data_IF_859199674711
#
_entry.id   IF_859199674711
#
_cell.length_a   1.000
_cell.length_b   1.000
_cell.length_c   1.000
_cell.angle_alpha   90.00
_cell.angle_beta   90.00
_cell.angle_gamma   90.00
#
_symmetry.space_group_name_H-M   'P 1'
#
loop_
_entity.id
_entity.type
_entity.pdbx_description
1 polymer ?
#
# COMPACT_ATOMS: atom_id res chain seq x y z
N UNK A 1 41.37 14.26 43.25
CA UNK A 1 40.91 12.96 43.34
C UNK A 1 38.86 12.43 43.87
N UNK A 2 38.98 13.25 44.01
CA UNK A 2 37.14 13.34 44.98
C UNK A 2 36.26 13.96 43.81
N UNK A 3 36.68 14.39 42.58
CA UNK A 3 35.58 14.74 41.58
C UNK A 3 35.22 13.74 40.58
N UNK A 4 35.90 12.23 40.83
CA UNK A 4 35.43 11.48 40.29
C UNK A 4 34.82 10.42 40.73
N UNK A 5 34.50 10.33 42.20
CA UNK A 5 33.96 9.27 42.63
C UNK A 5 32.30 9.66 42.93
N UNK A 6 32.28 11.40 42.86
CA UNK A 6 31.06 12.16 43.19
C UNK A 6 30.02 11.42 41.46
N UNK A 7 30.95 12.08 40.20
CA UNK A 7 29.91 11.29 39.23
C UNK A 7 29.69 9.87 38.93
N UNK A 8 30.34 8.96 39.67
CA UNK A 8 29.67 7.61 40.00
C UNK A 8 29.48 7.35 40.77
N UNK A 9 28.92 7.94 41.75
CA UNK A 9 27.47 7.78 42.86
C UNK A 9 26.43 8.43 41.71
N UNK A 10 26.50 9.35 41.18
CA UNK A 10 25.46 10.30 40.36
C UNK A 10 24.60 9.28 39.27
N UNK A 11 25.55 8.59 38.40
CA UNK A 11 25.89 7.36 37.18
C UNK A 11 24.50 6.49 38.54
N UNK A 12 25.13 6.05 39.36
CA UNK A 12 24.68 4.60 40.24
C UNK A 12 22.98 4.78 40.29
N UNK A 13 22.77 6.22 41.09
CA UNK A 13 21.80 6.60 41.14
C UNK A 13 20.68 6.78 40.36
N UNK A 14 21.28 7.49 38.64
CA UNK A 14 19.98 7.89 37.59
C UNK A 14 20.14 6.52 37.03
N UNK A 15 20.94 5.54 37.41
CA UNK A 15 20.64 3.98 36.86
C UNK A 15 19.48 3.47 38.20
N UNK A 16 19.56 3.54 38.86
CA UNK A 16 18.87 2.91 40.32
C UNK A 16 17.32 3.86 39.87
N UNK A 17 17.23 4.49 39.66
CA UNK A 17 15.62 5.37 39.18
C UNK A 17 15.53 5.25 38.06
N UNK A 18 16.13 4.92 36.86
CA UNK A 18 16.19 4.14 35.45
C UNK A 18 15.14 2.56 35.90
N UNK A 19 15.97 2.50 36.83
CA UNK A 19 15.15 0.57 37.06
C UNK A 19 14.38 0.82 37.56
N UNK A 20 14.54 1.47 38.84
CA UNK A 20 13.15 1.63 39.77
C UNK A 20 11.40 2.16 38.74
N UNK A 21 11.59 2.78 37.66
CA UNK A 21 10.66 3.12 36.43
C UNK A 21 10.20 2.28 35.43
N UNK A 22 11.27 1.73 35.31
CA UNK A 22 11.21 0.26 34.50
C UNK A 22 10.05 -0.72 34.92
N UNK A 23 10.44 -1.00 36.40
CA UNK A 23 9.62 -1.90 37.20
C UNK A 23 8.16 -1.54 37.73
N UNK A 24 7.81 0.17 37.46
CA UNK A 24 6.50 0.57 37.23
C UNK A 24 5.90 0.46 36.30
N UNK A 25 6.10 -0.22 35.54
CA UNK A 25 5.11 -0.30 34.47
C UNK A 25 4.10 -1.20 34.50
N UNK A 26 3.19 -1.34 35.42
CA UNK A 26 2.12 -1.97 35.86
C UNK A 26 0.96 -1.91 34.59
N UNK A 27 0.89 -2.82 33.74
CA UNK A 27 0.09 -2.95 32.38
C UNK A 27 -1.09 -2.40 33.04
N UNK A 28 -1.84 -1.28 33.02
CA UNK A 28 -3.27 -1.09 33.78
C UNK A 28 -3.85 -1.51 32.70
N UNK A 29 -4.63 -2.99 32.37
CA UNK A 29 -5.52 -3.35 31.66
C UNK A 29 -6.44 -3.16 31.62
N UNK A 30 -7.82 -2.68 31.00
CA UNK A 30 -9.20 -1.95 31.87
C UNK A 30 -10.14 -2.08 30.77
N UNK A 31 -11.48 -2.84 31.07
CA UNK A 31 -12.50 -3.16 30.35
C UNK A 31 -13.62 -3.95 31.03
N UNK A 32 -14.71 -3.67 31.04
CA UNK A 32 -15.90 -4.42 31.43
C UNK A 32 -16.19 -5.83 30.50
N UNK A 33 -16.12 -5.49 28.88
CA UNK A 33 -16.06 -6.77 28.12
C UNK A 33 -14.98 -7.22 27.96
N UNK A 34 -14.51 -8.30 27.60
CA UNK A 34 -13.64 -9.27 26.51
C UNK A 34 -13.37 -8.43 25.51
N UNK A 35 -13.41 -7.87 24.70
CA UNK A 35 -13.15 -6.63 23.43
C UNK A 35 -12.29 -5.26 23.65
N UNK A 36 -13.08 -5.25 24.73
CA UNK A 36 -12.67 -4.11 25.79
C UNK A 36 -11.21 -4.17 25.81
N UNK A 37 -11.41 -5.28 26.88
CA UNK A 37 -10.04 -5.84 27.59
C UNK A 37 -8.97 -6.26 26.45
N UNK A 38 -9.06 -6.45 25.83
CA UNK A 38 -8.42 -7.58 24.60
C UNK A 38 -7.35 -6.40 24.07
N UNK A 39 -8.28 -5.14 23.61
CA UNK A 39 -7.60 -4.02 22.66
C UNK A 39 -7.21 -2.95 23.84
N UNK A 40 -7.41 -2.71 24.89
CA UNK A 40 -6.37 -2.20 26.11
C UNK A 40 -5.12 -2.18 26.25
N UNK A 41 -4.32 -3.39 25.83
CA UNK A 41 -3.16 -3.32 25.72
C UNK A 41 -2.67 -4.62 24.93
N UNK A 42 -1.38 -4.77 24.64
CA UNK A 42 -0.87 -6.19 23.84
C UNK A 42 -1.06 -7.07 25.08
N UNK A 43 -0.46 -7.00 26.78
CA UNK A 43 -0.04 -7.68 27.43
C UNK A 43 -1.55 -7.87 28.14
N UNK A 44 -2.71 -7.55 27.69
CA UNK A 44 -3.65 -7.55 28.63
C UNK A 44 -4.28 -9.22 27.94
N UNK A 45 -5.14 -9.36 28.82
CA UNK A 45 -5.55 -10.75 28.88
C UNK A 45 -6.90 -10.75 29.37
N UNK A 46 -8.20 -12.16 28.99
CA UNK A 46 -9.42 -11.87 29.60
C UNK A 46 -9.64 -13.77 29.76
N UNK A 47 -10.07 -13.37 31.07
CA UNK A 47 -10.85 -14.66 31.77
C UNK A 47 -11.84 -14.85 31.55
N UNK A 48 -12.07 -16.03 30.30
CA UNK A 48 -13.61 -16.39 29.88
C UNK A 48 -14.53 -17.81 30.90
N UNK A 49 -13.93 -18.21 32.16
CA UNK A 49 -14.63 -18.88 33.07
C UNK A 49 -15.31 -18.67 33.73
N UNK A 50 -16.59 -19.49 33.60
CA UNK A 50 -17.54 -19.33 34.26
C UNK A 50 -18.00 -18.53 35.34
N UNK A 51 -17.15 -19.50 36.66
CA UNK A 51 -17.33 -19.45 38.57
C UNK A 51 -15.57 -18.56 38.45
N UNK A 52 -15.97 -17.38 37.58
CA UNK A 52 -14.42 -16.86 38.51
C UNK A 52 -15.06 -15.09 39.08
N UNK A 53 -14.97 -15.06 40.19
CA UNK A 53 -15.29 -13.69 40.71
C UNK A 53 -14.46 -12.35 40.74
N UNK A 54 -13.14 -12.85 40.51
CA UNK A 54 -11.91 -11.54 40.02
C UNK A 54 -12.20 -10.81 38.87
N UNK A 55 -11.23 -9.74 38.99
CA UNK A 55 -11.42 -8.62 37.95
C UNK A 55 -11.11 -10.00 36.60
N UNK A 56 -11.75 -10.33 35.65
CA UNK A 56 -11.61 -10.68 34.32
C UNK A 56 -10.20 -9.89 33.65
N UNK A 57 -9.85 -9.12 33.36
CA UNK A 57 -9.20 -8.14 32.89
C UNK A 57 -7.45 -8.37 33.30
N UNK A 58 -6.83 -8.86 33.05
CA UNK A 58 -5.38 -8.33 33.96
C UNK A 58 -4.24 -9.65 33.02
N UNK A 59 -3.07 -8.79 33.42
CA UNK A 59 -2.25 -9.81 32.96
C UNK A 59 -2.06 -11.48 33.28
N UNK A 60 -1.50 -12.19 32.84
CA UNK A 60 -1.09 -13.26 33.00
C UNK A 60 -1.17 -14.17 34.30
N UNK A 61 -0.10 -13.24 34.90
CA UNK A 61 0.60 -13.52 36.14
C UNK A 61 -1.02 -13.54 37.22
N UNK A 62 -1.16 -12.35 37.19
CA UNK A 62 -2.57 -12.10 38.02
C UNK A 62 -3.99 -12.87 37.20
N UNK A 63 -4.08 -13.02 36.38
CA UNK A 63 -5.16 -14.13 36.30
C UNK A 63 -4.82 -15.86 36.52
N UNK A 64 -3.78 -16.03 36.27
CA UNK A 64 -3.27 -17.42 37.38
C UNK A 64 -3.28 -17.72 38.08
N UNK A 65 -2.94 -16.52 39.53
CA UNK A 65 -2.44 -16.47 40.87
C UNK A 65 -4.31 -16.66 41.19
N UNK A 66 -5.16 -15.94 40.31
CA UNK A 66 -6.80 -15.69 41.18
C UNK A 66 -6.99 -16.86 40.30
N UNK A 67 -6.56 -17.58 40.02
CA UNK A 67 -7.15 -19.26 39.87
C UNK A 67 -7.92 -19.70 38.39
N UNK A 68 -7.79 -18.42 37.54
CA UNK A 68 -8.30 -18.40 36.24
C UNK A 68 -7.44 -19.88 35.59
N UNK A 69 -7.92 -20.88 35.12
CA UNK A 69 -7.45 -21.97 34.17
C UNK A 69 -6.58 -21.57 32.73
N UNK A 70 -5.66 -21.68 32.48
CA UNK A 70 -4.92 -21.48 30.95
C UNK A 70 -5.55 -21.53 29.97
N UNK A 71 -6.57 -22.68 30.08
CA UNK A 71 -7.19 -22.82 29.01
C UNK A 71 -8.47 -22.00 28.56
N UNK A 72 -8.63 -21.66 29.52
CA UNK A 72 -10.11 -20.42 29.90
C UNK A 72 -9.50 -18.73 29.67
N UNK A 73 -8.37 -18.66 29.51
CA UNK A 73 -6.90 -17.52 29.58
C UNK A 73 -7.58 -17.03 27.88
N UNK A 74 -8.37 -16.09 27.70
CA UNK A 74 -8.29 -15.23 25.98
C UNK A 74 -6.89 -14.58 25.56
N UNK A 75 -6.35 -14.66 25.03
CA UNK A 75 -5.31 -13.79 24.82
C UNK A 75 -5.29 -12.50 23.64
N UNK A 76 -4.36 -11.90 23.78
CA UNK A 76 -4.49 -10.57 22.58
C UNK A 76 -4.61 -11.27 21.16
N UNK A 77 -5.49 -11.25 20.42
CA UNK A 77 -5.50 -11.85 18.88
C UNK A 77 -4.18 -11.50 18.11
N UNK A 78 -3.82 -12.10 16.99
CA UNK A 78 -2.18 -11.77 16.45
C UNK A 78 -2.30 -11.30 15.39
N UNK A 79 -2.45 -10.09 14.77
CA UNK A 79 -2.41 -9.66 13.30
C UNK A 79 -1.69 -10.92 12.37
N UNK A 80 -2.39 -11.29 11.40
CA UNK A 80 -1.69 -12.12 10.50
C UNK A 80 -2.32 -11.76 8.97
N UNK A 81 -1.31 -12.01 7.86
CA UNK A 81 -1.60 -12.42 6.61
C UNK A 81 -1.19 -13.65 6.15
N UNK A 82 -1.74 -14.15 5.16
CA UNK A 82 -2.05 -15.26 4.35
C UNK A 82 -1.87 -14.92 3.07
N UNK A 83 -1.34 -15.48 1.93
CA UNK A 83 -0.84 -15.40 1.34
C UNK A 83 -2.32 -16.58 -0.08
N UNK A 84 -2.98 -16.19 -0.53
CA UNK A 84 -3.99 -16.97 -1.28
C UNK A 84 -4.10 -17.17 -2.60
N UNK A 85 -3.13 -15.58 -3.54
CA UNK A 85 -2.46 -15.96 -4.85
C UNK A 85 -1.15 -15.71 -4.81
N UNK A 86 0.12 -16.20 -4.43
CA UNK A 86 1.07 -15.75 -4.63
C UNK A 86 2.13 -16.07 -6.18
N UNK A 87 1.85 -15.97 -6.95
CA UNK A 87 2.41 -16.74 -8.36
C UNK A 87 3.66 -15.75 -8.17
N UNK A 88 4.58 -16.14 -9.00
CA UNK A 88 6.01 -15.32 -9.16
C UNK A 88 5.79 -14.79 -10.07
N UNK A 89 6.45 -13.58 -10.51
CA UNK A 89 6.69 -12.57 -11.14
C UNK A 89 6.98 -13.19 -12.52
N UNK A 90 6.23 -12.78 -13.78
CA UNK A 90 6.80 -13.21 -15.15
C UNK A 90 6.51 -11.91 -16.28
N UNK A 91 7.48 -12.32 -17.13
CA UNK A 91 7.18 -11.91 -18.31
C UNK A 91 6.09 -11.76 -18.84
N UNK A 92 5.63 -10.84 -19.99
CA UNK A 92 4.37 -11.36 -20.95
C UNK A 92 5.01 -11.20 -22.23
N UNK A 93 4.32 -11.76 -23.42
CA UNK A 93 4.79 -12.28 -24.17
C UNK A 93 3.23 -11.83 -25.19
N UNK A 94 3.27 -12.67 -26.62
CA UNK A 94 2.37 -12.70 -27.52
C UNK A 94 1.08 -13.40 -27.14
N UNK A 95 -0.17 -12.65 -27.19
CA UNK A 95 -1.10 -13.44 -25.68
C UNK A 95 -0.53 -14.23 -24.57
N UNK A 96 0.43 -13.58 -24.04
CA UNK A 96 0.50 -14.05 -22.63
C UNK A 96 0.49 -12.59 -21.68
N UNK A 97 -0.67 -12.60 -20.75
CA UNK A 97 -0.49 -11.26 -19.75
C UNK A 97 0.76 -11.67 -19.03
N UNK A 98 1.67 -10.14 -18.52
CA UNK A 98 2.72 -10.30 -17.15
C UNK A 98 2.05 -10.59 -16.23
N UNK A 99 2.91 -11.01 -15.00
CA UNK A 99 2.31 -11.07 -13.66
C UNK A 99 3.52 -9.84 -13.10
N UNK A 100 3.53 -8.64 -12.84
CA UNK A 100 4.11 -7.56 -12.27
C UNK A 100 4.08 -7.70 -11.12
N UNK A 101 2.93 -8.12 -9.93
CA UNK A 101 2.12 -7.97 -8.86
C UNK A 101 2.78 -9.42 -7.94
N UNK A 102 3.55 -9.15 -6.93
CA UNK A 102 3.55 -10.47 -6.22
C UNK A 102 3.67 -10.12 -4.85
N UNK A 103 2.72 -10.75 -3.77
CA UNK A 103 1.77 -11.52 -3.82
C UNK A 103 0.42 -10.74 -4.71
N UNK A 104 -0.42 -11.75 -5.59
CA UNK A 104 -1.97 -11.01 -6.27
C UNK A 104 -2.95 -11.26 -5.37
N UNK A 105 -2.99 -11.82 -4.27
CA UNK A 105 -4.40 -12.10 -3.03
C UNK A 105 -3.55 -12.49 -2.21
N UNK A 106 -4.11 -11.57 -1.23
CA UNK A 106 -3.71 -11.84 0.18
C UNK A 106 -5.09 -11.50 1.01
N UNK A 107 -5.18 -12.47 2.47
CA UNK A 107 -6.42 -12.27 3.26
C UNK A 107 -5.58 -11.64 4.55
N UNK A 108 -5.98 -10.37 4.93
CA UNK A 108 -5.41 -10.13 6.10
C UNK A 108 -6.48 -10.30 7.55
N UNK A 109 -5.78 -10.13 8.79
CA UNK A 109 -6.56 -10.08 9.34
C UNK A 109 -5.83 -9.15 11.00
N UNK A 110 -6.51 -7.95 11.05
CA UNK A 110 -5.94 -7.31 11.42
C UNK A 110 -6.81 -6.91 13.17
N UNK A 111 -6.07 -6.53 14.35
CA UNK A 111 -6.73 -6.40 15.56
C UNK A 111 -6.51 -4.88 15.35
N UNK A 112 -7.41 -4.39 16.00
CA UNK A 112 -8.16 -3.00 16.35
C UNK A 112 -6.91 -1.86 16.22
N UNK A 113 -6.64 -0.59 16.12
CA UNK A 113 -6.04 -0.18 16.90
C UNK A 113 -4.34 -0.62 16.59
N UNK A 114 -4.03 -1.93 15.97
CA UNK A 114 -2.55 -1.70 15.41
C UNK A 114 -2.14 -1.33 14.29
N UNK A 115 -0.82 -1.08 14.01
CA UNK A 115 0.06 -1.36 12.71
C UNK A 115 0.39 -2.06 12.24
N UNK A 116 -0.24 -2.61 11.21
CA UNK A 116 0.50 -3.83 10.20
C UNK A 116 1.37 -3.30 8.86
N UNK A 117 2.50 -4.14 9.09
CA UNK A 117 2.92 -2.92 7.74
C UNK A 117 3.14 -4.78 6.89
N UNK A 118 2.55 -4.71 6.08
CA UNK A 118 3.27 -5.63 4.54
C UNK A 118 3.93 -4.81 3.69
N UNK A 119 4.48 -6.00 3.01
CA UNK A 119 5.18 -6.03 1.60
C UNK A 119 4.95 -6.60 0.27
N UNK A 120 4.32 -5.93 -0.57
CA UNK A 120 4.59 -6.59 -2.09
C UNK A 120 5.49 -6.18 -2.72
N UNK A 121 5.99 -7.46 -3.96
CA UNK A 121 6.95 -7.01 -4.69
C UNK A 121 6.05 -6.41 -6.01
N UNK A 122 6.95 -5.36 -6.88
CA UNK A 122 6.39 -4.83 -8.15
C UNK A 122 7.84 -5.21 -8.91
N UNK A 123 7.49 -5.14 -10.18
CA UNK A 123 8.39 -5.19 -11.37
C UNK A 123 7.56 -5.28 -12.61
N UNK A 124 8.30 -3.89 -13.53
CA UNK A 124 8.43 -3.99 -15.14
C UNK A 124 8.05 -5.18 -15.87
N UNK A 125 7.37 -6.07 -16.51
CA UNK A 125 7.77 -6.77 -17.09
C UNK A 125 8.25 -6.51 -18.26
N UNK A 126 9.48 -7.26 -19.03
CA UNK A 126 9.86 -7.20 -20.48
C UNK A 126 8.78 -8.07 -21.16
N UNK A 127 8.87 -6.85 -22.13
CA UNK A 127 7.86 -7.22 -23.20
C UNK A 127 6.16 -6.82 -23.04
N UNK A 128 5.62 -5.83 -22.71
CA UNK A 128 4.58 -5.69 -22.03
C UNK A 128 4.01 -4.73 -23.51
N UNK A 129 2.68 -5.30 -23.51
CA UNK A 129 2.23 -4.90 -24.76
C UNK A 129 1.91 -3.36 -24.62
N UNK A 130 1.93 -2.54 -25.86
CA UNK A 130 1.81 -1.15 -26.06
C UNK A 130 0.87 -1.12 -27.36
N UNK A 131 -0.54 -0.17 -27.01
CA UNK A 131 -1.24 0.22 -27.65
C UNK A 131 -0.93 1.72 -27.96
N UNK A 132 -1.09 1.97 -29.26
CA UNK A 132 -0.25 3.36 -29.66
C UNK A 132 -1.52 3.94 -30.26
N UNK A 133 -1.94 4.83 -29.99
CA UNK A 133 -3.47 5.44 -30.74
C UNK A 133 -2.91 6.75 -31.12
N UNK A 134 -2.92 7.06 -32.98
CA UNK A 134 -2.53 8.31 -33.09
C UNK A 134 -3.77 9.08 -33.83
N UNK A 135 -3.99 10.27 -32.85
CA UNK A 135 -5.06 10.77 -33.00
C UNK A 135 -4.92 12.18 -33.86
N UNK A 136 -4.92 12.37 -34.97
CA UNK A 136 -4.60 13.66 -35.54
C UNK A 136 -5.84 14.38 -36.12
N UNK A 137 -5.46 15.79 -36.14
CA UNK A 137 -6.37 16.58 -36.79
C UNK A 137 -5.96 16.48 -38.31
N UNK A 138 -7.54 16.53 -39.17
CA UNK A 138 -7.05 16.65 -40.70
C UNK A 138 -7.41 17.73 -41.47
N UNK A 139 -7.11 18.74 -40.76
CA UNK A 139 -7.22 20.05 -40.82
C UNK A 139 -6.07 20.52 -42.45
N UNK A 140 -6.47 21.49 -42.89
CA UNK A 140 -5.44 22.15 -44.04
C UNK A 140 -4.29 22.17 -43.61
N UNK A 141 -3.83 22.74 -42.56
CA UNK A 141 -2.64 23.32 -42.37
C UNK A 141 -1.62 21.81 -41.94
N UNK A 142 -2.83 20.86 -41.24
CA UNK A 142 -2.11 19.62 -40.82
C UNK A 142 -2.09 18.57 -41.41
N UNK A 143 -1.79 18.74 -43.41
CA UNK A 143 -1.72 18.36 -44.00
C UNK A 143 -0.55 17.75 -44.70
N UNK A 144 0.41 18.38 -44.21
CA UNK A 144 2.22 18.04 -44.42
C UNK A 144 2.33 17.16 -43.07
N UNK A 145 2.16 17.56 -42.25
CA UNK A 145 2.75 16.19 -40.92
C UNK A 145 1.48 15.32 -40.64
N UNK A 146 0.80 15.07 -41.44
CA UNK A 146 -0.15 13.88 -41.57
C UNK A 146 0.63 12.83 -42.88
N UNK A 147 1.21 13.72 -43.93
CA UNK A 147 1.93 12.59 -44.89
C UNK A 147 3.70 12.44 -43.86
N UNK A 148 4.05 13.27 -43.81
CA UNK A 148 5.06 12.85 -42.55
C UNK A 148 5.11 11.84 -41.09
N UNK A 149 4.20 11.80 -40.59
CA UNK A 149 3.50 10.75 -39.98
C UNK A 149 3.03 9.27 -40.48
N UNK A 150 2.78 9.27 -41.79
CA UNK A 150 2.35 8.14 -42.34
C UNK A 150 3.68 7.93 -42.77
N UNK A 151 4.92 8.69 -43.62
CA UNK A 151 6.08 8.18 -43.84
C UNK A 151 6.78 7.57 -42.36
N UNK A 152 6.91 8.28 -41.46
CA UNK A 152 7.56 8.13 -39.87
C UNK A 152 7.01 6.19 -39.27
N UNK A 153 5.41 6.29 -39.91
CA UNK A 153 4.68 4.83 -39.16
C UNK A 153 5.97 3.55 -39.11
N UNK A 154 6.49 3.61 -40.16
CA UNK A 154 7.61 2.35 -39.78
C UNK A 154 8.91 2.49 -39.49
N UNK A 155 9.03 3.43 -39.58
CA UNK A 155 10.47 3.66 -38.04
C UNK A 155 9.76 3.55 -37.14
N UNK A 156 8.47 4.44 -36.63
CA UNK A 156 7.95 4.14 -35.49
C UNK A 156 8.07 2.73 -34.81
N UNK A 157 7.50 2.03 -35.77
CA UNK A 157 6.87 0.55 -35.66
C UNK A 157 8.32 -0.29 -35.57
N UNK A 158 9.08 -0.17 -35.90
CA UNK A 158 10.75 -0.48 -36.01
C UNK A 158 11.67 -0.20 -34.63
N UNK A 159 11.25 1.14 -34.11
CA UNK A 159 12.06 1.70 -32.91
C UNK A 159 10.85 0.64 -32.11
N UNK A 160 9.61 0.80 -32.03
CA UNK A 160 9.28 -0.31 -30.89
C UNK A 160 9.08 -1.19 -30.83
N UNK A 161 8.90 -1.82 -31.84
CA UNK A 161 9.72 -3.88 -31.87
C UNK A 161 10.98 -3.87 -31.27
N UNK A 162 11.99 -2.76 -30.91
CA UNK A 162 13.18 -3.14 -29.94
C UNK A 162 12.72 -3.30 -28.84
N UNK A 163 12.35 -2.91 -27.96
CA UNK A 163 11.52 -2.79 -26.65
C UNK A 163 9.99 -3.40 -26.49
N UNK A 164 9.23 -3.60 -27.53
CA UNK A 164 8.21 -4.86 -27.53
C UNK A 164 7.51 -5.32 -28.54
N UNK A 165 7.25 -6.73 -29.03
CA UNK A 165 7.10 -7.91 -29.76
C UNK A 165 5.34 -7.87 -30.20
N UNK A 166 4.87 -7.01 -29.10
CA UNK A 166 3.06 -7.11 -28.78
C UNK A 166 3.13 -5.71 -28.40
N UNK A 167 2.84 -4.96 -29.88
CA UNK A 167 2.41 -3.85 -30.41
C UNK A 167 1.38 -3.30 -31.29
N UNK A 168 0.84 -2.41 -31.23
CA UNK A 168 -0.55 -1.97 -31.87
C UNK A 168 -0.83 -0.59 -32.17
N UNK A 169 -1.32 0.08 -33.49
CA UNK A 169 -1.49 0.95 -33.73
C UNK A 169 -2.72 0.82 -34.09
N UNK A 170 -2.84 2.01 -33.40
CA UNK A 170 -4.65 2.62 -33.96
C UNK A 170 -3.95 4.15 -34.11
N UNK A 171 -5.10 4.60 -35.44
CA UNK A 171 -5.11 5.64 -36.15
C UNK A 171 -6.80 6.45 -36.44
N UNK A 172 -6.88 7.34 -35.27
CA UNK A 172 -7.93 8.39 -35.86
C UNK A 172 -7.83 10.01 -35.75
N UNK A 173 -8.65 10.60 -36.59
CA UNK A 173 -8.95 11.83 -37.19
C UNK A 173 -9.74 12.29 -35.91
N UNK A 174 -9.81 14.27 -36.01
CA UNK A 174 -10.66 14.47 -34.88
C UNK A 174 -10.91 15.77 -35.98
N UNK A 175 -11.66 16.62 -35.81
CA UNK A 175 -12.15 17.80 -36.30
C UNK A 175 -13.44 18.60 -35.51
N UNK A 176 -13.04 20.06 -36.01
CA UNK A 176 -14.40 20.98 -35.39
C UNK A 176 -15.72 19.83 -35.38
N UNK A 177 -16.93 20.46 -34.78
CA UNK A 177 -18.43 20.32 -35.33
C UNK A 177 -18.76 20.89 -36.46
N UNK A 178 -19.43 19.92 -37.05
CA UNK A 178 -20.13 20.39 -38.64
C UNK A 178 -21.51 21.24 -37.70
N UNK A 179 -21.34 22.64 -37.22
CA UNK A 179 -22.40 23.42 -37.26
C UNK A 179 -22.26 24.55 -38.16
N UNK A 180 -23.02 25.14 -38.00
CA UNK A 180 -23.20 26.22 -38.89
C UNK A 180 -22.08 27.51 -37.93
N UNK A 181 -21.37 27.61 -39.05
CA UNK A 181 -20.34 28.58 -38.57
C UNK A 181 -18.88 28.34 -37.90
N UNK A 182 -18.13 28.18 -38.63
CA UNK A 182 -16.53 28.57 -37.70
C UNK A 182 -15.75 29.65 -39.14
N UNK A 183 -16.37 29.54 -39.93
CA UNK A 183 -15.96 30.44 -40.84
C UNK A 183 -16.89 31.39 -41.93
N UNK A 184 -17.11 32.45 -40.75
CA UNK A 184 -17.38 33.83 -42.06
C UNK A 184 -17.33 34.50 -40.89
N UNK A 185 -16.28 34.87 -41.26
CA UNK A 185 -15.52 36.53 -40.98
C UNK A 185 -15.16 36.86 -41.87
N UNK A 186 -15.90 37.28 -43.26
CA UNK A 186 -15.21 38.23 -44.35
C UNK A 186 -14.62 39.31 -43.77
N UNK A 187 -13.25 38.94 -44.02
CA UNK A 187 -12.54 40.20 -44.43
C UNK A 187 -13.07 41.62 -45.05
N UNK A 188 -14.13 42.44 -45.09
CA UNK A 188 -14.63 43.14 -46.15
C UNK A 188 -12.95 43.80 -45.50
N UNK A 189 -12.28 43.88 -46.51
CA UNK A 189 -11.59 45.42 -47.09
C UNK A 189 -12.31 46.46 -46.98
N UNK A 190 -12.06 47.51 -46.45
CA UNK A 190 -12.46 48.91 -46.33
C UNK A 190 -10.94 49.83 -46.37
N UNK A 191 -10.80 49.91 -47.50
CA UNK A 191 -10.44 51.48 -47.59
C UNK A 191 -10.44 51.87 -49.07
N UNK A 192 -11.07 53.70 -48.83
CA UNK A 192 -11.71 54.49 -49.95
C UNK A 192 -10.69 54.38 -50.84
#
# INVERSE_FOLDING_TARGET
MELTRSVFKIEWILLLIFVLNCIYVNGQCSGKRCGECIVSGLNCLWCKQKNYNETRCAVEATLTSNGCSSSEIVRHPVSSIQNIKDTPLQDGGPNKEPIQLQPQEVKIRLVPNEDFKWSFMYRVAENFPVDIYFLVDPSYTMRNLRTQLADLADDIGTSIGQLTNDYRFGYGTSMDKVTFYPTLIQYQNGSK
#
